data_IF_885661670712
#
_entry.id   IF_885661670712
#
_cell.length_a   1.000
_cell.length_b   1.000
_cell.length_c   1.000
_cell.angle_alpha   90.00
_cell.angle_beta   90.00
_cell.angle_gamma   90.00
#
_symmetry.space_group_name_H-M   'P 1'
#
loop_
_entity.id
_entity.type
_entity.pdbx_description
1 polymer ?
2 non-polymer ?
3 water ?
#
# COMPACT_ATOMS: atom_id res chain seq x y z
N UNK A 10 -3.80 -5.12 18.17
CA UNK A 10 -3.25 -5.98 17.12
C UNK A 10 -4.36 -6.56 16.20
N UNK A 11 -4.18 -6.33 14.90
CA UNK A 11 -5.08 -6.80 13.85
C UNK A 11 -4.44 -8.00 13.18
N UNK A 12 -5.24 -8.95 12.74
CA UNK A 12 -4.67 -10.11 12.07
C UNK A 12 -4.36 -9.76 10.59
N UNK A 13 -3.21 -10.21 10.12
CA UNK A 13 -2.74 -10.08 8.76
C UNK A 13 -2.89 -11.47 8.08
N UNK A 14 -3.41 -11.57 6.85
CA UNK A 14 -3.81 -10.42 6.02
C UNK A 14 -5.12 -9.77 6.52
N UNK A 15 -5.21 -8.46 6.39
CA UNK A 15 -6.29 -7.70 6.94
C UNK A 15 -7.00 -7.01 5.78
N UNK A 16 -8.31 -7.04 5.81
CA UNK A 16 -9.09 -6.33 4.79
C UNK A 16 -9.82 -5.16 5.45
N UNK A 17 -9.56 -3.97 4.95
CA UNK A 17 -10.17 -2.75 5.44
C UNK A 17 -11.16 -2.29 4.33
N UNK A 18 -12.46 -2.40 4.57
CA UNK A 18 -13.44 -1.86 3.67
C UNK A 18 -13.28 -0.39 3.47
N UNK A 19 -13.54 0.09 2.24
CA UNK A 19 -13.48 1.51 1.92
C UNK A 19 -14.88 1.86 1.38
N UNK A 20 -15.78 2.28 2.28
CA UNK A 20 -17.22 2.30 1.92
C UNK A 20 -17.49 3.34 0.80
N UNK A 21 -18.08 2.93 -0.32
CA UNK A 21 -18.26 3.86 -1.42
C UNK A 21 -17.01 4.24 -2.18
N UNK A 22 -15.97 3.46 -1.98
CA UNK A 22 -14.72 3.63 -2.68
C UNK A 22 -13.88 4.78 -2.17
N UNK A 23 -12.86 5.12 -2.93
CA UNK A 23 -11.99 6.23 -2.56
C UNK A 23 -12.41 7.49 -3.28
N UNK A 24 -11.93 8.62 -2.78
CA UNK A 24 -12.22 9.87 -3.35
C UNK A 24 -11.04 10.75 -2.99
N UNK A 25 -10.80 11.79 -3.80
CA UNK A 25 -9.79 12.74 -3.41
C UNK A 25 -10.08 13.37 -2.09
N UNK A 26 -9.03 13.51 -1.29
CA UNK A 26 -8.96 14.02 0.09
C UNK A 26 -9.12 12.91 1.12
N UNK A 27 -9.33 11.67 0.67
CA UNK A 27 -9.38 10.56 1.65
C UNK A 27 -7.96 10.18 2.02
N UNK A 28 -7.68 10.05 3.30
CA UNK A 28 -6.35 9.70 3.82
C UNK A 28 -6.40 8.34 4.56
N UNK A 29 -5.64 7.37 4.12
CA UNK A 29 -5.61 6.05 4.69
C UNK A 29 -4.31 5.99 5.48
N UNK A 30 -4.37 5.58 6.73
CA UNK A 30 -3.17 5.52 7.59
C UNK A 30 -3.00 4.09 8.17
N UNK A 31 -1.81 3.50 7.97
CA UNK A 31 -1.53 2.13 8.40
C UNK A 31 -0.37 2.23 9.37
N UNK A 32 -0.53 1.72 10.57
CA UNK A 32 0.55 1.71 11.55
C UNK A 32 0.91 0.24 11.83
N UNK A 33 2.20 -0.09 11.80
CA UNK A 33 2.62 -1.47 12.11
C UNK A 33 4.12 -1.50 12.45
N UNK A 34 4.65 -2.70 12.59
CA UNK A 34 6.09 -2.91 12.86
C UNK A 34 6.53 -3.98 11.90
N UNK A 35 7.64 -3.80 11.25
CA UNK A 35 8.11 -4.78 10.29
C UNK A 35 8.70 -5.94 11.13
N UNK A 36 8.36 -7.17 10.80
CA UNK A 36 8.95 -8.34 11.49
C UNK A 36 10.46 -8.42 11.31
N UNK A 37 11.19 -8.96 12.30
CA UNK A 37 12.66 -8.80 12.13
C UNK A 37 13.32 -9.48 10.93
N UNK A 38 12.73 -10.54 10.41
CA UNK A 38 13.29 -11.18 9.23
C UNK A 38 12.37 -11.08 8.01
N UNK A 39 11.93 -9.85 7.72
CA UNK A 39 10.92 -9.63 6.69
C UNK A 39 11.40 -9.80 5.26
N UNK A 40 10.51 -10.30 4.41
CA UNK A 40 10.74 -10.40 2.98
C UNK A 40 9.88 -9.44 2.20
N UNK A 41 8.66 -9.20 2.65
CA UNK A 41 7.76 -8.33 1.83
C UNK A 41 6.67 -7.74 2.70
N UNK A 42 6.09 -6.64 2.23
CA UNK A 42 4.86 -6.06 2.76
C UNK A 42 4.07 -5.80 1.46
N UNK A 43 2.73 -5.83 1.54
CA UNK A 43 1.91 -5.42 0.41
C UNK A 43 0.61 -4.71 0.89
N UNK A 44 0.30 -3.61 0.23
CA UNK A 44 -1.01 -2.99 0.32
C UNK A 44 -1.65 -3.16 -1.09
N UNK A 45 -2.88 -3.62 -1.12
CA UNK A 45 -3.65 -3.85 -2.37
C UNK A 45 -5.00 -3.16 -2.33
N UNK A 46 -5.11 -2.04 -3.02
CA UNK A 46 -6.39 -1.34 -3.17
C UNK A 46 -7.11 -2.03 -4.31
N UNK A 47 -8.28 -2.60 -4.01
CA UNK A 47 -8.97 -3.49 -4.92
C UNK A 47 -10.28 -2.91 -5.44
N UNK A 48 -10.53 -3.17 -6.72
CA UNK A 48 -11.76 -2.91 -7.42
C UNK A 48 -12.28 -4.30 -7.86
N UNK A 49 -13.13 -4.88 -7.04
CA UNK A 49 -13.45 -6.32 -7.17
C UNK A 49 -12.20 -7.18 -7.27
N UNK A 50 -12.07 -8.05 -8.26
CA UNK A 50 -10.79 -8.83 -8.44
C UNK A 50 -9.61 -8.04 -8.94
N UNK A 51 -9.82 -6.87 -9.51
CA UNK A 51 -8.68 -6.06 -9.98
C UNK A 51 -7.97 -5.38 -8.83
N UNK A 52 -6.67 -5.15 -9.00
CA UNK A 52 -5.91 -4.40 -8.01
C UNK A 52 -5.59 -3.08 -8.60
N UNK A 53 -6.26 -2.03 -8.13
CA UNK A 53 -6.03 -0.69 -8.66
C UNK A 53 -4.59 -0.21 -8.37
N UNK A 54 -4.12 -0.46 -7.14
CA UNK A 54 -2.85 0.04 -6.68
C UNK A 54 -2.30 -1.01 -5.73
N UNK A 55 -1.18 -1.65 -6.11
CA UNK A 55 -0.43 -2.60 -5.34
C UNK A 55 0.84 -1.85 -4.96
N UNK A 56 1.14 -1.80 -3.68
CA UNK A 56 2.30 -1.12 -3.12
C UNK A 56 3.09 -2.20 -2.38
N UNK A 57 4.31 -2.53 -2.83
CA UNK A 57 4.91 -3.78 -2.36
C UNK A 57 6.39 -3.63 -2.11
N UNK A 58 6.75 -3.20 -0.92
CA UNK A 58 8.15 -3.20 -0.45
C UNK A 58 8.70 -4.64 -0.43
N UNK A 59 9.83 -4.83 -1.10
CA UNK A 59 10.54 -6.10 -1.12
C UNK A 59 11.96 -5.92 -0.51
N UNK A 60 12.22 -6.69 0.55
CA UNK A 60 13.39 -6.49 1.38
C UNK A 60 14.59 -7.27 0.82
N UNK A 61 14.36 -8.23 -0.06
CA UNK A 61 15.50 -9.01 -0.62
C UNK A 61 15.16 -9.55 -2.02
N UNK A 62 15.18 -8.65 -2.97
CA UNK A 62 15.05 -8.94 -4.37
C UNK A 62 16.47 -8.90 -4.95
N UNK A 63 17.05 -10.08 -5.17
CA UNK A 63 18.48 -10.13 -5.63
C UNK A 63 19.40 -9.26 -4.74
N UNK A 64 19.18 -9.34 -3.43
CA UNK A 64 19.98 -8.63 -2.42
C UNK A 64 19.88 -7.14 -2.50
N UNK A 65 18.73 -6.67 -3.01
CA UNK A 65 18.41 -5.28 -3.03
C UNK A 65 17.03 -5.09 -2.41
N UNK A 66 16.85 -3.92 -1.83
CA UNK A 66 15.57 -3.50 -1.28
C UNK A 66 14.89 -2.59 -2.31
N UNK A 67 13.66 -2.90 -2.68
CA UNK A 67 12.99 -2.11 -3.70
C UNK A 67 11.46 -2.00 -3.32
N UNK A 68 10.83 -0.89 -3.67
CA UNK A 68 9.34 -0.89 -3.60
C UNK A 68 8.77 -1.05 -5.03
N UNK A 69 7.92 -2.05 -5.26
CA UNK A 69 7.31 -2.31 -6.60
C UNK A 69 5.85 -1.86 -6.48
N UNK A 70 5.40 -0.99 -7.38
CA UNK A 70 3.98 -0.63 -7.50
C UNK A 70 3.42 -1.07 -8.87
N UNK A 71 2.16 -1.52 -8.90
CA UNK A 71 1.56 -1.99 -10.12
C UNK A 71 0.05 -2.07 -10.00
N UNK A 72 -0.61 -2.44 -11.12
CA UNK A 72 -2.04 -2.56 -11.18
C UNK A 72 -2.28 -3.93 -11.81
N UNK A 73 -3.30 -4.64 -11.35
CA UNK A 73 -3.65 -5.95 -11.92
C UNK A 73 -5.03 -5.89 -12.49
N UNK A 74 -5.12 -6.08 -13.81
CA UNK A 74 -6.39 -6.03 -14.49
C UNK A 74 -6.71 -7.37 -15.18
N UNK A 75 -7.89 -7.92 -14.93
CA UNK A 75 -8.24 -9.19 -15.54
C UNK A 75 -7.20 -10.29 -15.23
N UNK A 76 -6.70 -10.29 -14.00
CA UNK A 76 -5.69 -11.22 -13.54
C UNK A 76 -4.32 -11.05 -14.13
N UNK A 77 -4.05 -9.95 -14.84
CA UNK A 77 -2.74 -9.70 -15.40
C UNK A 77 -2.09 -8.45 -14.79
N UNK A 78 -0.84 -8.60 -14.31
CA UNK A 78 -0.06 -7.44 -13.83
C UNK A 78 0.35 -6.58 -15.00
N UNK A 79 0.34 -5.28 -14.78
CA UNK A 79 0.78 -4.26 -15.70
C UNK A 79 2.26 -3.93 -15.65
N UNK A 80 2.59 -2.75 -16.11
CA UNK A 80 3.94 -2.23 -16.09
C UNK A 80 4.35 -1.83 -14.67
N UNK A 81 5.42 -2.38 -14.12
CA UNK A 81 5.84 -2.06 -12.73
C UNK A 81 6.40 -0.66 -12.64
N UNK A 82 6.12 0.05 -11.55
CA UNK A 82 6.81 1.28 -11.24
C UNK A 82 7.65 1.03 -9.99
N UNK A 83 8.98 1.16 -10.13
CA UNK A 83 9.91 0.84 -9.04
C UNK A 83 10.57 2.08 -8.43
N UNK A 84 10.71 2.05 -7.11
CA UNK A 84 11.29 3.16 -6.36
C UNK A 84 12.36 2.47 -5.49
N UNK A 85 13.58 2.94 -5.67
CA UNK A 85 14.69 2.48 -4.81
C UNK A 85 14.83 3.17 -3.44
N UNK A 86 14.19 4.32 -3.21
CA UNK A 86 14.08 4.86 -1.85
C UNK A 86 13.24 3.88 -1.04
N UNK A 87 13.81 3.46 0.09
CA UNK A 87 13.29 2.32 0.82
C UNK A 87 13.33 2.66 2.30
N UNK A 88 12.20 3.19 2.80
CA UNK A 88 12.21 3.71 4.17
C UNK A 88 11.88 2.75 5.30
N UNK A 89 11.54 1.53 4.97
CA UNK A 89 11.24 0.51 5.92
C UNK A 89 12.51 -0.13 6.41
N UNK A 90 12.45 -0.70 7.62
CA UNK A 90 13.61 -1.39 8.24
C UNK A 90 13.07 -2.57 9.06
N UNK A 91 13.63 -3.77 8.88
CA UNK A 91 13.20 -4.93 9.64
C UNK A 91 13.29 -4.65 11.11
N UNK A 92 12.27 -5.06 11.86
CA UNK A 92 12.22 -4.85 13.29
C UNK A 92 11.59 -3.56 13.74
N UNK A 93 11.30 -2.62 12.84
CA UNK A 93 11.03 -1.25 13.25
C UNK A 93 9.62 -0.79 12.91
N UNK A 94 9.07 0.09 13.77
CA UNK A 94 7.70 0.59 13.59
C UNK A 94 7.67 1.55 12.40
N UNK A 95 6.59 1.53 11.68
CA UNK A 95 6.38 2.44 10.60
C UNK A 95 4.96 3.04 10.63
N UNK A 96 4.80 4.08 9.81
CA UNK A 96 3.51 4.61 9.50
C UNK A 96 3.48 4.85 7.99
N UNK A 97 2.48 4.29 7.34
CA UNK A 97 2.23 4.53 5.92
C UNK A 97 1.00 5.37 5.80
N UNK A 98 1.08 6.49 5.07
CA UNK A 98 -0.10 7.28 4.83
C UNK A 98 -0.32 7.37 3.31
N UNK A 99 -1.52 7.05 2.87
CA UNK A 99 -1.87 7.09 1.44
C UNK A 99 -2.96 8.16 1.28
N UNK A 100 -2.65 9.24 0.60
CA UNK A 100 -3.60 10.33 0.36
C UNK A 100 -4.07 10.17 -1.08
N UNK A 101 -5.37 10.10 -1.26
CA UNK A 101 -5.96 10.05 -2.56
C UNK A 101 -6.07 11.49 -3.09
N UNK A 102 -5.40 11.76 -4.22
CA UNK A 102 -5.48 13.05 -4.90
C UNK A 102 -6.24 12.80 -6.24
N UNK A 103 -6.54 13.89 -6.96
CA UNK A 103 -7.40 13.68 -8.12
C UNK A 103 -6.72 12.81 -9.20
N UNK A 104 -5.40 12.89 -9.34
CA UNK A 104 -4.67 12.12 -10.37
C UNK A 104 -3.76 11.01 -9.91
N UNK A 105 -3.55 10.90 -8.61
CA UNK A 105 -2.67 9.88 -8.12
C UNK A 105 -2.91 9.56 -6.64
N UNK A 106 -2.43 8.37 -6.24
CA UNK A 106 -2.27 8.10 -4.83
C UNK A 106 -0.90 8.66 -4.42
N UNK A 107 -0.85 9.38 -3.31
CA UNK A 107 0.38 9.95 -2.80
C UNK A 107 0.74 9.23 -1.48
N UNK A 108 1.93 8.67 -1.42
CA UNK A 108 2.35 7.83 -0.28
C UNK A 108 3.49 8.52 0.45
N UNK A 109 3.30 8.67 1.76
CA UNK A 109 4.31 9.10 2.73
C UNK A 109 4.57 8.02 3.77
N UNK A 110 5.85 7.77 4.08
CA UNK A 110 6.20 6.81 5.14
C UNK A 110 6.97 7.58 6.24
N UNK A 111 6.53 7.38 7.46
CA UNK A 111 7.11 8.04 8.63
C UNK A 111 7.15 9.56 8.42
N UNK A 112 6.08 10.10 7.78
CA UNK A 112 5.92 11.53 7.54
C UNK A 112 6.70 12.14 6.45
N UNK A 113 7.44 11.35 5.71
CA UNK A 113 8.19 11.81 4.60
C UNK A 113 7.57 11.27 3.32
N UNK A 114 7.44 12.16 2.37
CA UNK A 114 6.92 11.81 1.04
C UNK A 114 7.77 10.72 0.41
N UNK A 115 7.14 9.68 -0.08
CA UNK A 115 7.84 8.55 -0.73
C UNK A 115 7.62 8.51 -2.27
N UNK A 116 6.38 8.39 -2.70
CA UNK A 116 6.08 8.24 -4.11
C UNK A 116 4.67 8.63 -4.47
N UNK A 117 4.41 8.81 -5.78
CA UNK A 117 3.05 9.03 -6.27
C UNK A 117 2.78 7.96 -7.28
N UNK A 118 1.52 7.56 -7.38
CA UNK A 118 1.14 6.51 -8.37
C UNK A 118 -0.07 7.00 -9.11
N UNK A 119 0.10 7.33 -10.40
CA UNK A 119 -0.97 7.84 -11.26
C UNK A 119 -2.12 6.83 -11.29
N UNK A 120 -3.39 7.29 -11.21
CA UNK A 120 -4.57 6.42 -11.32
C UNK A 120 -4.67 5.75 -12.69
N UNK A 121 -4.55 4.44 -12.71
CA UNK A 121 -4.79 3.64 -13.92
C UNK A 121 -6.23 3.12 -13.93
N UNK A 122 -6.68 2.70 -12.78
CA UNK A 122 -8.12 2.42 -12.51
C UNK A 122 -8.81 3.70 -12.17
N UNK A 123 -9.75 4.12 -13.04
CA UNK A 123 -10.21 5.51 -12.97
C UNK A 123 -11.56 5.64 -12.31
N UNK A 124 -12.24 4.51 -12.13
CA UNK A 124 -13.50 4.49 -11.34
C UNK A 124 -13.19 4.44 -9.84
N UNK A 125 -12.86 5.61 -9.32
CA UNK A 125 -12.32 5.70 -7.91
C UNK A 125 -13.34 5.21 -6.87
N UNK A 126 -14.63 5.46 -7.16
CA UNK A 126 -15.73 5.06 -6.32
C UNK A 126 -15.91 3.54 -6.22
N UNK A 127 -15.27 2.77 -7.10
CA UNK A 127 -15.37 1.31 -7.09
C UNK A 127 -14.15 0.60 -6.44
N UNK A 128 -13.21 1.38 -5.93
CA UNK A 128 -12.02 0.86 -5.27
C UNK A 128 -12.41 0.77 -3.80
N UNK A 129 -13.02 -0.36 -3.45
CA UNK A 129 -13.81 -0.43 -2.21
C UNK A 129 -13.22 -1.30 -1.10
N UNK A 130 -12.00 -1.80 -1.29
CA UNK A 130 -11.30 -2.44 -0.17
C UNK A 130 -9.81 -2.29 -0.30
N UNK A 131 -9.16 -2.38 0.85
CA UNK A 131 -7.69 -2.34 0.92
C UNK A 131 -7.23 -3.58 1.65
N UNK A 132 -6.45 -4.45 1.02
CA UNK A 132 -5.87 -5.62 1.74
C UNK A 132 -4.47 -5.29 2.19
N UNK A 133 -4.14 -5.66 3.41
CA UNK A 133 -2.81 -5.35 3.99
C UNK A 133 -2.24 -6.70 4.34
N UNK A 134 -1.07 -7.01 3.83
CA UNK A 134 -0.49 -8.35 3.98
C UNK A 134 1.03 -8.22 4.09
N UNK A 135 1.62 -9.33 4.52
CA UNK A 135 3.07 -9.49 4.50
C UNK A 135 3.65 -9.58 5.89
N UNK A 136 4.95 -9.26 6.00
CA UNK A 136 5.75 -9.63 7.17
C UNK A 136 5.71 -8.48 8.19
N UNK A 137 4.52 -8.21 8.68
CA UNK A 137 4.30 -7.14 9.61
C UNK A 137 3.44 -7.53 10.78
N UNK A 138 3.62 -6.83 11.89
CA UNK A 138 2.65 -6.86 12.95
C UNK A 138 1.83 -5.61 12.66
N UNK A 139 0.52 -5.70 12.60
CA UNK A 139 -0.33 -4.55 12.23
C UNK A 139 -0.97 -4.00 13.44
N UNK A 140 -0.78 -2.69 13.67
CA UNK A 140 -1.23 -2.06 14.86
C UNK A 140 -2.54 -1.34 14.60
N UNK A 141 -2.67 -0.66 13.45
CA UNK A 141 -3.91 0.01 13.21
C UNK A 141 -4.03 0.36 11.71
N UNK A 142 -5.27 0.38 11.24
CA UNK A 142 -5.54 0.79 9.85
C UNK A 142 -6.83 1.59 9.80
N UNK A 143 -6.79 2.81 9.31
CA UNK A 143 -7.96 3.67 9.43
C UNK A 143 -7.95 4.67 8.29
N UNK A 144 -9.03 5.44 8.18
CA UNK A 144 -9.11 6.41 7.12
C UNK A 144 -9.82 7.60 7.68
N UNK A 145 -9.60 8.73 7.04
CA UNK A 145 -10.26 9.96 7.37
C UNK A 145 -10.27 10.87 6.13
N UNK A 146 -11.07 11.94 6.14
CA UNK A 146 -11.10 12.95 5.07
C UNK A 146 -10.43 14.18 5.53
N UNK A 147 -9.43 14.62 4.77
CA UNK A 147 -8.75 15.85 5.09
C UNK A 147 -9.32 17.07 4.31
X LIG B 1 10.30 -12.41 -14.50
X LIG B 1 10.03 -11.28 -14.88
X LIG B 1 10.45 -10.77 -16.23
X LIG B 1 9.34 -10.41 -14.12
X LIG B 1 8.86 -10.71 -12.80
X LIG B 1 8.84 -9.36 -12.05
X LIG B 1 10.21 -8.88 -11.92
X LIG B 1 10.80 -7.97 -12.71
X LIG B 1 12.17 -7.45 -12.33
X LIG B 1 13.08 -8.11 -11.44
X LIG B 1 14.29 -7.46 -11.10
X LIG B 1 14.56 -6.18 -11.65
X LIG B 1 13.66 -5.55 -12.54
X LIG B 1 13.90 -4.32 -13.11
X LIG B 1 12.90 -3.46 -13.66
X LIG B 1 12.47 -6.19 -12.86
X LIG B 1 10.21 -7.47 -13.66
X LIG B 1 7.52 -11.22 -12.86
X LIG B 1 7.03 -11.57 -11.56
X LIG B 1 5.67 -12.26 -11.80
X LIG B 1 4.67 -11.38 -12.39
X LIG B 1 6.90 -10.24 -10.78
X LIG B 1 8.26 -9.55 -10.68
X LIG B 1 8.24 -8.29 -10.00
X LIG B 1 6.46 -10.52 -9.48
X LIG B 1 5.12 -10.05 -9.28
X LIG B 1 4.69 -10.66 -7.99
X LIG B 1 4.58 -12.09 -8.08
X LIG B 1 3.31 -10.11 -7.63
X LIG B 1 2.93 -10.59 -6.35
X LIG B 1 3.31 -8.59 -7.66
X LIG B 1 4.12 -8.09 -6.57
X LIG B 1 3.75 -8.10 -9.02
X LIG B 1 5.07 -8.59 -9.32
X LIG B 1 3.79 -6.57 -9.18
X LIG B 1 4.22 -6.38 -10.51
#
# INVERSE_FOLDING_TARGET
GSPYGAPAGPLIVPYNLPLPGGVVPRMLITILGTVKPNANRIALDFQRGNDVAFHFNPRFNENNRRVIVCNTKLDNNWGREERQSVFPFESGKPFKIQVLVEPDHFKVAVNDAHLLQYNHRVKKLNEISKLGISGDIDLTSASYTMI
8VW O35 C33 C34 N1 C1, C2, N2 C36 C38 C39 C40 C41 C42 O44 C45 C43 O37 O5, C5, C6, O6, C4, C3, O3, O1 C1 C2 O2 C3 O3 C4 O4 C5 O5 C6 O6
#
